data_IF_266081165657
#
_entry.id   IF_266081165657
#
_cell.length_a   1.000
_cell.length_b   1.000
_cell.length_c   1.000
_cell.angle_alpha   90.00
_cell.angle_beta   90.00
_cell.angle_gamma   90.00
#
_symmetry.space_group_name_H-M   'P 1'
#
loop_
_entity.id
_entity.type
_entity.pdbx_description
1 polymer ?
#
# COMPACT_ATOMS: atom_id res chain seq x y z
N UNK A 1 38.98 -52.61 24.47
CA UNK A 1 37.98 -52.36 25.16
C UNK A 1 37.54 -50.96 24.10
N UNK A 2 36.73 -50.98 22.95
CA UNK A 2 37.11 -49.57 22.44
C UNK A 2 35.60 -49.25 22.62
N UNK A 3 35.68 -47.70 22.83
CA UNK A 3 34.28 -47.17 23.09
C UNK A 3 34.05 -46.35 21.81
N UNK A 4 32.52 -46.06 21.99
CA UNK A 4 32.33 -45.30 21.22
C UNK A 4 31.96 -44.16 20.63
N UNK A 5 32.45 -43.29 19.81
CA UNK A 5 32.80 -41.59 19.49
C UNK A 5 31.04 -41.11 19.80
N UNK A 6 31.47 -39.90 20.40
CA UNK A 6 30.19 -39.32 20.81
C UNK A 6 30.10 -38.18 19.36
N UNK A 7 29.24 -38.81 18.96
CA UNK A 7 28.58 -37.26 17.64
C UNK A 7 28.30 -36.33 18.09
N UNK A 8 28.84 -34.85 17.47
CA UNK A 8 28.83 -33.80 18.23
C UNK A 8 27.70 -33.49 16.94
N UNK A 9 26.16 -33.17 17.66
CA UNK A 9 25.59 -32.91 17.06
C UNK A 9 25.62 -30.93 16.78
N UNK A 10 25.74 -30.98 16.22
CA UNK A 10 25.48 -29.06 15.48
C UNK A 10 24.24 -28.61 15.97
N UNK A 11 24.55 -27.72 16.64
CA UNK A 11 23.67 -26.48 17.42
C UNK A 11 22.88 -25.87 15.85
N UNK A 12 21.17 -26.27 16.14
CA UNK A 12 20.15 -25.94 15.30
C UNK A 12 20.20 -24.18 14.66
N UNK A 13 20.06 -23.93 13.79
CA UNK A 13 20.19 -23.05 13.16
C UNK A 13 19.01 -22.12 14.21
N UNK A 14 19.51 -20.64 14.22
CA UNK A 14 18.28 -19.78 15.16
C UNK A 14 17.79 -19.45 13.40
N UNK A 15 16.17 -19.92 14.38
CA UNK A 15 15.40 -19.06 13.25
C UNK A 15 15.36 -17.76 13.01
N UNK A 16 15.03 -17.55 11.88
CA UNK A 16 15.45 -15.46 11.68
C UNK A 16 14.43 -14.97 11.98
N UNK A 17 13.50 -15.51 12.80
CA UNK A 17 12.22 -14.41 13.36
C UNK A 17 12.89 -12.93 14.12
N UNK A 18 14.20 -13.32 14.61
CA UNK A 18 14.26 -11.95 16.13
C UNK A 18 15.37 -10.86 15.67
N UNK A 19 15.80 -10.52 14.56
CA UNK A 19 17.00 -9.27 13.92
C UNK A 19 16.05 -8.18 12.85
N UNK A 20 15.06 -8.51 12.79
CA UNK A 20 14.80 -6.52 12.12
C UNK A 20 14.03 -6.01 13.06
N UNK A 21 15.06 -4.57 13.48
CA UNK A 21 14.10 -3.79 14.32
C UNK A 21 12.99 -3.45 13.63
N UNK A 22 11.70 -3.06 14.45
CA UNK A 22 10.50 -2.77 13.66
C UNK A 22 10.22 -1.36 13.05
N UNK A 23 11.65 -0.62 13.52
CA UNK A 23 12.19 0.94 13.32
C UNK A 23 12.45 1.14 11.51
N UNK A 24 12.96 0.20 11.37
CA UNK A 24 13.75 0.66 10.21
C UNK A 24 12.30 0.13 8.87
N UNK A 25 11.53 -0.81 8.51
CA UNK A 25 10.47 -0.75 7.49
C UNK A 25 9.54 0.48 7.30
N UNK A 26 9.59 1.06 8.33
CA UNK A 26 8.50 2.06 7.77
C UNK A 26 9.11 3.16 7.38
N UNK A 27 10.53 3.56 7.46
CA UNK A 27 11.07 4.62 7.16
C UNK A 27 11.47 5.12 5.84
N UNK A 28 11.21 3.80 5.15
CA UNK A 28 11.57 4.25 3.50
C UNK A 28 10.15 4.74 2.68
N UNK A 29 9.22 4.41 3.21
CA UNK A 29 7.77 4.70 1.89
C UNK A 29 8.37 6.06 2.19
N UNK A 30 7.94 6.93 3.22
CA UNK A 30 7.43 8.12 3.38
C UNK A 30 8.29 8.94 2.61
N UNK A 31 9.50 8.85 2.65
CA UNK A 31 10.76 8.93 2.07
C UNK A 31 10.17 9.37 0.77
N UNK A 32 9.77 8.57 -0.44
CA UNK A 32 9.65 8.03 -1.64
C UNK A 32 8.47 8.63 -2.19
N UNK A 33 7.31 9.02 -1.38
CA UNK A 33 6.24 9.11 -1.99
C UNK A 33 5.86 10.69 -3.10
N UNK A 34 5.48 9.64 -4.18
CA UNK A 34 5.11 10.73 -5.16
C UNK A 34 6.49 10.48 -6.69
N UNK A 35 7.61 9.83 -6.16
CA UNK A 35 8.84 9.79 -7.23
C UNK A 35 7.57 8.64 -8.11
N UNK A 36 8.78 8.75 -8.81
CA UNK A 36 8.49 8.05 -10.84
C UNK A 36 7.91 6.78 -10.44
N UNK A 37 8.21 6.24 -9.92
CA UNK A 37 7.94 5.05 -9.85
C UNK A 37 6.84 4.22 -9.11
N UNK A 38 5.99 5.20 -8.09
CA UNK A 38 4.97 5.50 -7.42
C UNK A 38 3.90 6.04 -8.53
N UNK A 39 4.37 6.95 -9.19
CA UNK A 39 3.40 7.45 -10.45
C UNK A 39 3.20 6.55 -10.97
N UNK A 40 4.19 5.70 -11.36
CA UNK A 40 3.72 4.78 -12.38
C UNK A 40 3.13 3.33 -11.54
N UNK A 41 3.15 3.31 -10.97
CA UNK A 41 2.90 1.70 -10.44
C UNK A 41 0.89 2.37 -10.03
N UNK A 42 1.10 3.77 -9.56
CA UNK A 42 -0.22 4.15 -8.93
C UNK A 42 -1.14 4.70 -10.77
N UNK A 43 -0.66 5.15 -11.68
CA UNK A 43 -1.58 5.50 -13.12
C UNK A 43 -1.88 4.16 -13.39
N UNK A 44 -1.01 3.25 -13.27
CA UNK A 44 -1.21 1.34 -13.78
C UNK A 44 -2.58 0.89 -12.58
N UNK A 45 -2.65 1.32 -11.39
CA UNK A 45 -3.70 0.87 -10.72
C UNK A 45 -4.75 1.61 -10.76
N UNK A 46 -4.92 2.68 -11.06
CA UNK A 46 -5.64 3.62 -10.70
C UNK A 46 -6.90 3.13 -12.37
N UNK A 47 -5.90 2.79 -13.46
CA UNK A 47 -6.70 2.56 -14.75
C UNK A 47 -7.00 1.33 -14.38
N UNK A 48 -6.53 -0.05 -13.85
CA UNK A 48 -6.99 -1.23 -13.39
C UNK A 48 -8.28 -1.16 -12.82
N UNK A 49 -8.45 -0.05 -11.60
CA UNK A 49 -9.52 -0.38 -11.17
C UNK A 49 -10.70 0.70 -11.49
N UNK A 50 -10.44 1.61 -12.67
CA UNK A 50 -11.58 2.11 -13.38
C UNK A 50 -12.36 1.17 -14.84
N UNK A 51 -11.22 -0.06 -15.12
CA UNK A 51 -11.78 -0.63 -15.91
C UNK A 51 -12.27 -1.99 -15.02
N UNK A 52 -11.91 -2.45 -14.09
CA UNK A 52 -12.98 -3.17 -13.05
C UNK A 52 -13.93 -2.72 -12.65
N UNK A 53 -14.29 -1.52 -12.31
CA UNK A 53 -15.28 -0.75 -12.02
C UNK A 53 -16.50 -0.56 -13.13
N UNK A 54 -16.27 -0.42 -14.54
CA UNK A 54 -16.99 -0.52 -15.81
C UNK A 54 -18.28 -1.90 -15.37
N UNK A 55 -17.49 -2.88 -15.09
CA UNK A 55 -18.93 -4.09 -14.76
C UNK A 55 -19.71 -3.63 -13.49
N UNK A 56 -20.96 -4.35 -13.59
CA UNK A 56 -22.31 -3.96 -12.66
C UNK A 56 -21.31 -5.21 -11.59
N UNK A 57 -21.05 -6.12 -11.71
CA UNK A 57 -20.26 -7.19 -10.56
C UNK A 57 -19.56 -6.67 -9.52
N UNK A 58 -20.12 -6.79 -8.86
CA UNK A 58 -19.11 -6.53 -7.25
C UNK A 58 -17.70 -7.21 -7.68
N UNK A 59 -16.65 -6.49 -6.56
CA UNK A 59 -15.12 -7.03 -6.46
C UNK A 59 -14.78 -6.66 -5.18
N UNK A 60 -13.48 -7.64 -4.66
CA UNK A 60 -12.78 -7.30 -3.65
C UNK A 60 -11.58 -6.65 -3.98
N UNK A 61 -11.04 -5.70 -3.34
CA UNK A 61 -9.53 -5.10 -3.39
C UNK A 61 -9.21 -5.60 -2.04
N UNK A 62 -7.76 -6.45 -2.29
CA UNK A 62 -6.95 -6.91 -1.36
C UNK A 62 -5.29 -6.22 -1.22
N UNK A 63 -5.30 -5.20 -0.47
CA UNK A 63 -3.74 -4.84 -0.31
C UNK A 63 -2.77 -5.52 0.75
N UNK A 64 -1.65 -5.72 0.41
CA UNK A 64 -0.97 -6.62 1.33
C UNK A 64 0.19 -5.43 2.42
N UNK A 65 0.48 -4.64 1.76
CA UNK A 65 1.64 -3.32 2.39
C UNK A 65 1.05 -2.13 1.76
N UNK A 66 -0.07 -1.58 2.56
CA UNK A 66 -1.21 -0.03 2.72
C UNK A 66 -0.31 0.87 2.94
N UNK A 67 0.49 0.66 4.01
CA UNK A 67 1.40 2.21 3.91
C UNK A 67 0.13 2.63 4.98
N UNK A 68 0.27 4.33 4.75
CA UNK A 68 -0.75 5.22 5.33
C UNK A 68 -1.54 5.61 4.75
N UNK A 69 -1.19 5.57 3.43
CA UNK A 69 -2.74 6.08 2.51
C UNK A 69 -2.60 7.36 2.00
N UNK A 70 -1.91 8.07 2.61
CA UNK A 70 -2.44 9.99 2.28
C UNK A 70 -0.37 10.09 2.63
N UNK A 71 -0.05 10.87 1.86
CA UNK A 71 0.87 11.51 2.12
C UNK A 71 1.08 13.14 1.73
N UNK A 72 1.53 13.99 2.60
CA UNK A 72 2.17 15.91 2.38
C UNK A 72 3.36 15.39 1.88
N UNK A 73 3.48 16.04 0.32
CA UNK A 73 4.61 16.20 -0.50
C UNK A 73 5.22 17.42 0.36
N UNK A 74 5.52 18.33 0.93
CA UNK A 74 6.12 19.51 1.27
C UNK A 74 6.31 18.30 2.78
N UNK A 75 6.44 17.54 3.88
CA UNK A 75 7.21 16.76 4.74
C UNK A 75 7.88 16.86 4.45
N UNK A 76 8.94 17.31 5.88
CA UNK A 76 10.44 17.26 5.73
C UNK A 76 11.15 16.08 5.25
N UNK A 77 10.47 15.47 5.22
CA UNK A 77 10.94 13.47 4.69
C UNK A 77 10.50 13.73 3.25
N UNK A 78 9.72 13.91 2.82
CA UNK A 78 9.42 14.43 1.30
C UNK A 78 10.51 15.11 0.77
N UNK A 79 10.77 16.27 1.24
CA UNK A 79 11.84 17.20 0.57
C UNK A 79 12.83 17.04 0.61
N UNK A 80 13.43 15.75 1.89
CA UNK A 80 14.91 15.62 1.67
C UNK A 80 15.46 14.95 0.84
N UNK A 81 14.27 14.16 -0.05
CA UNK A 81 14.86 13.29 -1.31
C UNK A 81 14.56 13.93 -2.63
N UNK A 82 14.17 15.19 -2.63
CA UNK A 82 13.37 15.98 -3.92
C UNK A 82 12.69 14.96 -4.84
N UNK A 83 12.39 13.70 -4.69
CA UNK A 83 12.21 12.85 -5.97
C UNK A 83 10.47 13.06 -6.22
N UNK A 84 9.92 13.85 -5.25
CA UNK A 84 8.57 13.77 -5.47
C UNK A 84 8.04 14.92 -6.55
N UNK A 85 9.13 16.31 -6.61
CA UNK A 85 9.57 16.90 -7.79
C UNK A 85 10.20 16.19 -9.36
N UNK A 86 10.64 15.41 -9.08
CA UNK A 86 10.76 14.57 -10.79
C UNK A 86 10.03 13.73 -10.40
N UNK A 87 8.68 13.07 -9.92
CA UNK A 87 7.57 12.36 -10.06
C UNK A 87 6.65 13.04 -10.46
N UNK A 88 5.82 13.37 -9.29
CA UNK A 88 4.27 13.72 -9.84
C UNK A 88 4.41 15.17 -10.27
N UNK A 89 4.76 15.81 -9.57
CA UNK A 89 4.67 17.13 -10.44
C UNK A 89 5.22 17.65 -11.51
N UNK A 90 6.39 16.47 -11.90
CA UNK A 90 6.57 16.63 -13.52
C UNK A 90 5.46 15.75 -14.66
N UNK A 91 5.10 14.74 -14.16
CA UNK A 91 4.63 13.74 -14.59
C UNK A 91 3.15 13.78 -14.84
N UNK A 92 2.55 14.55 -13.89
CA UNK A 92 1.22 14.24 -13.59
C UNK A 92 0.21 15.56 -15.24
N UNK A 93 1.34 16.12 -15.63
CA UNK A 93 1.01 17.10 -16.97
C UNK A 93 0.61 15.90 -17.82
N UNK A 94 1.56 14.94 -18.19
CA UNK A 94 1.17 14.10 -18.92
C UNK A 94 0.19 13.41 -19.03
N UNK A 95 -0.47 13.54 -18.30
CA UNK A 95 -2.27 12.43 -18.02
C UNK A 95 -2.87 13.39 -18.15
N UNK A 96 -3.91 12.92 -19.41
CA UNK A 96 -5.03 13.41 -19.56
C UNK A 96 -5.84 14.17 -18.29
N UNK A 97 -6.36 15.05 -18.57
CA UNK A 97 -7.72 15.56 -17.05
C UNK A 97 -8.73 14.25 -17.19
N UNK A 98 -8.97 13.49 -17.60
CA UNK A 98 -10.38 12.63 -17.61
C UNK A 98 -9.51 11.23 -17.18
N UNK A 99 -7.88 11.37 -17.18
CA UNK A 99 -6.95 9.40 -16.56
C UNK A 99 -7.65 9.60 -15.32
N UNK A 100 -7.77 8.43 -15.17
CA UNK A 100 -8.42 7.82 -13.37
C UNK A 100 -7.11 8.07 -12.51
N UNK A 101 -5.87 8.17 -12.69
CA UNK A 101 -4.92 8.72 -11.86
C UNK A 101 -5.10 10.09 -11.73
N UNK A 102 -5.10 11.20 -12.72
CA UNK A 102 -5.12 12.73 -12.57
C UNK A 102 -6.95 12.73 -11.91
N UNK A 103 -7.85 12.05 -11.54
CA UNK A 103 -8.72 12.39 -10.90
C UNK A 103 -8.50 11.99 -9.39
N UNK A 104 -8.03 10.80 -9.06
CA UNK A 104 -7.27 10.35 -8.13
C UNK A 104 -6.92 11.75 -7.63
N UNK A 105 -5.68 12.06 -8.14
CA UNK A 105 -4.87 13.07 -7.49
C UNK A 105 -6.25 14.51 -6.95
N UNK A 106 -6.18 15.03 -8.34
CA UNK A 106 -7.58 15.78 -8.21
C UNK A 106 -8.09 16.02 -6.57
N UNK A 107 -9.03 14.71 -6.74
CA UNK A 107 -10.03 14.72 -5.65
C UNK A 107 -9.13 15.05 -4.54
N UNK A 108 -8.02 13.97 -4.18
CA UNK A 108 -7.38 14.11 -3.26
C UNK A 108 -6.42 15.52 -2.53
N UNK A 109 -6.11 16.57 -3.47
CA UNK A 109 -5.87 17.82 -3.37
C UNK A 109 -7.00 18.92 -2.63
N UNK A 110 -8.28 18.59 -3.34
CA UNK A 110 -9.45 19.15 -3.14
C UNK A 110 -9.70 19.22 -1.75
N UNK A 111 -9.75 17.84 -1.39
CA UNK A 111 -10.09 17.44 0.10
C UNK A 111 -9.02 17.39 1.15
N UNK A 112 -7.57 17.41 0.55
CA UNK A 112 -6.83 17.63 1.97
C UNK A 112 -5.26 18.77 1.74
N UNK A 113 -5.60 19.52 0.48
CA UNK A 113 -4.75 20.13 0.25
C UNK A 113 -3.65 20.56 -1.25
N UNK A 114 -3.16 21.36 -1.21
CA UNK A 114 -2.24 21.52 -2.86
C UNK A 114 -1.51 20.28 -3.03
N UNK A 115 -0.48 19.62 -1.80
CA UNK A 115 0.63 19.15 -1.40
C UNK A 115 0.03 17.78 -1.42
N UNK A 116 -1.06 17.29 -1.14
CA UNK A 116 -1.67 15.91 -0.48
C UNK A 116 -1.36 14.94 -1.91
N UNK A 117 -0.92 13.87 -1.58
CA UNK A 117 -0.84 12.74 -2.52
C UNK A 117 -1.00 11.39 -2.34
N UNK A 118 -2.23 10.83 -2.92
CA UNK A 118 -2.99 9.44 -2.49
C UNK A 118 -1.85 8.44 -2.39
N UNK A 119 -1.80 7.46 -1.57
CA UNK A 119 -1.28 6.25 -2.10
C UNK A 119 -2.06 5.13 -2.70
N UNK A 120 -1.78 3.79 -2.58
CA UNK A 120 -2.51 2.78 -2.95
C UNK A 120 -3.97 2.67 -2.65
N UNK A 121 -4.02 2.49 -1.47
CA UNK A 121 -5.09 2.59 -0.51
C UNK A 121 -6.38 3.47 -0.64
N UNK A 122 -5.96 4.38 -0.84
CA UNK A 122 -6.49 6.31 -0.96
C UNK A 122 -7.08 5.70 -2.43
N UNK A 123 -6.60 5.58 -2.84
CA UNK A 123 -6.88 5.39 -4.53
C UNK A 123 -7.92 4.43 -4.92
N UNK A 124 -7.39 3.48 -4.51
CA UNK A 124 -8.36 2.07 -4.11
C UNK A 124 -9.64 2.80 -3.12
N UNK A 125 -9.93 3.02 -2.30
CA UNK A 125 -11.05 4.05 -1.97
C UNK A 125 -11.83 5.03 -2.64
N UNK A 126 -10.86 5.62 -3.78
CA UNK A 126 -11.59 6.89 -4.44
C UNK A 126 -12.37 6.38 -5.28
N UNK A 127 -11.69 5.15 -6.20
CA UNK A 127 -12.13 4.09 -7.59
C UNK A 127 -13.09 3.12 -6.73
N UNK A 128 -13.50 2.60 -5.70
CA UNK A 128 -14.46 1.69 -5.91
C UNK A 128 -15.85 2.53 -5.18
N UNK A 129 -17.13 1.03 -5.17
CA UNK A 129 -18.66 1.71 -5.49
C UNK A 129 -18.73 1.05 -4.39
N UNK A 130 -19.89 1.63 -3.55
CA UNK A 130 -20.11 0.78 -2.08
C UNK A 130 -20.98 -0.66 -2.08
N UNK A 131 -20.82 -1.04 -3.56
CA UNK A 131 -20.98 -3.00 -3.33
C UNK A 131 -19.67 -3.63 -3.33
N UNK A 132 -18.60 -2.65 -3.13
CA UNK A 132 -17.22 -3.27 -3.49
C UNK A 132 -16.56 -3.67 -2.19
N UNK A 133 -16.20 -4.46 -1.83
CA UNK A 133 -15.20 -4.48 -0.71
C UNK A 133 -13.57 -4.38 -0.84
N UNK A 134 -13.22 -3.48 0.50
CA UNK A 134 -11.83 -3.18 0.10
C UNK A 134 -10.97 -3.50 1.80
N UNK A 135 -9.85 -4.37 1.52
CA UNK A 135 -9.18 -5.14 2.54
C UNK A 135 -7.75 -4.80 2.46
N UNK A 136 -7.55 -4.13 4.05
CA UNK A 136 -6.23 -3.39 3.91
C UNK A 136 -5.17 -4.33 5.11
N UNK A 137 -3.94 -4.69 5.04
CA UNK A 137 -3.21 -4.85 5.78
C UNK A 137 -2.02 -4.15 5.94
N UNK A 138 -1.58 -3.32 7.03
CA UNK A 138 -0.82 -2.98 7.20
C UNK A 138 -0.06 -2.68 8.39
N UNK A 139 1.69 -3.59 8.59
CA UNK A 139 1.97 -4.34 10.27
C UNK A 139 2.49 -3.18 11.27
N UNK A 140 3.14 -1.87 10.42
CA UNK A 140 3.80 -1.27 11.22
C UNK A 140 2.62 -0.20 11.66
N UNK A 141 2.84 -0.41 13.46
CA UNK A 141 1.68 0.28 14.01
C UNK A 141 1.17 1.65 13.68
N UNK A 142 2.76 2.65 13.46
CA UNK A 142 2.66 3.81 13.40
C UNK A 142 1.18 4.20 11.79
N UNK A 143 2.21 3.24 10.70
CA UNK A 143 1.59 3.65 9.31
C UNK A 143 -0.04 2.88 9.38
N UNK A 144 -0.39 2.05 10.03
CA UNK A 144 -1.56 0.99 10.14
C UNK A 144 -2.83 2.59 11.10
N UNK A 145 -1.60 3.16 12.29
CA UNK A 145 -3.15 4.37 12.97
C UNK A 145 -3.06 5.29 11.71
N UNK A 146 -1.98 5.74 11.23
CA UNK A 146 -2.19 6.49 9.84
C UNK A 146 -3.32 6.44 8.67
N UNK A 147 -3.28 5.13 8.45
CA UNK A 147 -4.09 4.66 7.71
C UNK A 147 -5.34 4.68 7.91
N UNK A 148 -5.45 4.18 9.32
CA UNK A 148 -7.24 4.01 9.91
C UNK A 148 -7.82 5.68 10.05
N UNK A 149 -7.13 6.84 10.44
CA UNK A 149 -7.17 8.00 10.07
C UNK A 149 -7.60 8.31 8.79
N UNK A 150 -6.89 8.17 7.98
CA UNK A 150 -7.14 9.19 6.77
C UNK A 150 -8.36 8.04 5.96
N UNK A 151 -8.40 7.17 6.11
CA UNK A 151 -9.20 6.46 5.36
C UNK A 151 -10.73 6.39 6.46
N UNK A 152 -10.78 7.16 7.55
CA UNK A 152 -12.00 7.15 8.76
C UNK A 152 -13.31 7.09 7.74
N UNK A 153 -13.32 7.71 6.83
CA UNK A 153 -14.46 8.00 6.27
C UNK A 153 -15.26 6.75 4.45
N UNK A 154 -14.60 5.88 4.49
CA UNK A 154 -14.50 5.19 3.72
C UNK A 154 -15.25 3.80 3.89
N UNK A 155 -15.90 2.73 3.77
CA UNK A 155 -16.18 1.66 4.29
C UNK A 155 -14.81 0.87 3.76
N UNK A 156 -14.07 0.36 4.85
CA UNK A 156 -13.21 -0.07 4.54
C UNK A 156 -12.23 -0.87 5.62
N UNK A 157 -12.15 -2.30 5.40
CA UNK A 157 -11.31 -3.53 6.92
C UNK A 157 -9.96 -3.12 6.52
N UNK A 158 -9.30 -2.73 7.72
CA UNK A 158 -7.98 -2.33 8.04
C UNK A 158 -7.41 -3.04 8.95
N UNK A 159 -6.38 -3.65 9.03
CA UNK A 159 -6.11 -5.08 9.41
C UNK A 159 -4.47 -4.84 9.70
N UNK A 160 -4.31 -4.72 11.14
CA UNK A 160 -3.27 -4.66 11.81
C UNK A 160 -2.30 -6.02 11.64
N UNK A 161 -1.98 -6.59 10.73
CA UNK A 161 -1.34 -8.17 10.49
C UNK A 161 -0.51 -7.81 9.24
N UNK A 162 0.32 -9.06 9.45
CA UNK A 162 1.33 -9.52 8.24
C UNK A 162 0.14 -9.99 6.47
N UNK A 163 0.72 -8.93 5.38
CA UNK A 163 -0.26 -8.89 4.62
C UNK A 163 -0.90 -9.95 3.89
N UNK A 164 0.64 -11.31 3.88
CA UNK A 164 0.38 -12.17 3.09
C UNK A 164 -0.12 -13.28 4.35
N UNK A 165 -0.23 -13.32 5.46
CA UNK A 165 -1.24 -13.97 6.41
C UNK A 165 -2.82 -13.57 5.71
N UNK A 166 -3.16 -12.21 5.88
CA UNK A 166 -4.08 -11.68 5.48
C UNK A 166 -4.75 -12.21 4.05
N UNK A 167 -3.90 -12.37 3.07
CA UNK A 167 -4.54 -12.66 1.88
C UNK A 167 -4.89 -14.04 2.13
N UNK A 168 -3.82 -15.07 2.58
CA UNK A 168 -4.69 -16.32 2.79
C UNK A 168 -5.91 -16.39 3.46
N UNK A 169 -5.93 -15.76 4.36
CA UNK A 169 -7.14 -15.99 5.42
C UNK A 169 -8.49 -15.59 4.47
N UNK A 170 -8.51 -14.65 3.45
CA UNK A 170 -9.55 -13.63 2.99
C UNK A 170 -9.37 -14.39 1.41
N UNK A 171 -8.39 -15.05 0.77
CA UNK A 171 -8.38 -15.47 -0.77
C UNK A 171 -9.54 -16.95 -0.50
N UNK A 172 -10.31 -17.38 -1.27
CA UNK A 172 -10.82 -16.85 -2.10
C UNK A 172 -11.65 -15.91 -1.32
N UNK A 173 -12.15 -14.73 -1.73
CA UNK A 173 -12.65 -13.52 -1.28
C UNK A 173 -14.57 -13.31 -1.53
N UNK A 174 -14.88 -12.90 -0.73
CA UNK A 174 -16.17 -12.59 -1.17
C UNK A 174 -16.70 -11.53 -1.15
N UNK A 175 -16.67 -10.67 -2.58
CA UNK A 175 -16.73 -11.29 -3.74
C UNK A 175 -15.55 -12.00 -4.53
N UNK A 176 -15.76 -12.72 -5.60
CA UNK A 176 -14.64 -13.40 -5.73
C UNK A 176 -14.05 -12.93 -7.14
N UNK A 177 -14.44 -12.17 -7.80
CA UNK A 177 -14.46 -10.91 -8.35
C UNK A 177 -13.61 -10.23 -7.61
N UNK A 178 -11.95 -10.21 -8.39
CA UNK A 178 -11.40 -9.13 -7.32
C UNK A 178 -9.64 -8.75 -7.56
N UNK A 179 -8.66 -7.85 -7.35
CA UNK A 179 -7.69 -7.57 -7.22
C UNK A 179 -6.98 -7.80 -6.47
N UNK A 180 -5.80 -8.30 -6.42
CA UNK A 180 -4.86 -8.53 -5.66
C UNK A 180 -3.72 -7.49 -5.44
N UNK A 181 -3.31 -6.49 -4.84
CA UNK A 181 -2.12 -5.79 -4.82
C UNK A 181 -0.85 -6.22 -3.72
N UNK A 182 0.40 -6.55 -3.96
CA UNK A 182 1.02 -6.91 -3.30
C UNK A 182 2.49 -6.38 -3.75
N UNK A 183 2.82 -5.17 -2.72
CA UNK A 183 3.94 -4.25 -2.99
C UNK A 183 5.00 -4.11 -1.64
N UNK A 184 5.71 -5.32 -1.57
CA UNK A 184 6.38 -5.15 -0.50
C UNK A 184 7.60 -4.09 -0.31
N UNK A 185 7.93 -3.42 0.15
CA UNK A 185 8.88 -1.97 0.68
C UNK A 185 10.00 -2.46 1.35
#
# INVERSE_FOLDING_TARGET
GSGPGRERQAPPFPHHRDLLPTAMLSYQHHYHAGNPADVHKHAALAWVLAYLCQKDKPLSYIETHAGRGLYDLNDAAALKTGEAAQGVARLEARFAPDHPFRRCLTQTRAAHGATAYPGSPLMAALSLRSVDRLHLAELHPGEHAHLRRNLAGYDVSIRQQDGFEMAQEICPPTPRRGLLLADPS
#
